data_IF_459104118569
#
_entry.id   IF_459104118569
#
_cell.length_a   1.000
_cell.length_b   1.000
_cell.length_c   1.000
_cell.angle_alpha   90.00
_cell.angle_beta   90.00
_cell.angle_gamma   90.00
#
_symmetry.space_group_name_H-M   'P 1'
#
loop_
_entity.id
_entity.type
_entity.pdbx_description
1 polymer ?
#
# COMPACT_ATOMS: atom_id res chain seq x y z
N UNK A 1 -2.52 -6.99 -6.54
CA UNK A 1 -1.43 -7.77 -6.15
C UNK A 1 -1.39 -9.33 -6.05
N UNK A 2 -0.52 -9.79 -6.22
CA UNK A 2 0.02 -11.24 -6.13
C UNK A 2 -0.84 -11.83 -4.84
N UNK A 3 -1.14 -13.39 -5.08
CA UNK A 3 -1.65 -14.30 -3.98
C UNK A 3 -0.68 -15.06 -2.97
N UNK A 4 0.48 -14.92 -3.47
CA UNK A 4 1.52 -15.63 -2.54
C UNK A 4 2.13 -14.28 -1.77
N UNK A 5 3.12 -14.75 -0.75
CA UNK A 5 4.21 -13.90 -0.96
C UNK A 5 5.42 -13.77 -1.99
N UNK A 6 6.17 -14.94 -1.81
CA UNK A 6 6.99 -14.92 -3.57
C UNK A 6 6.40 -13.92 -4.43
N UNK A 7 5.16 -14.49 -5.12
CA UNK A 7 4.60 -13.83 -6.41
C UNK A 7 4.20 -12.20 -6.05
N UNK A 8 4.45 -11.18 -4.71
CA UNK A 8 4.37 -10.59 -4.14
C UNK A 8 5.70 -9.62 -4.70
N UNK A 9 6.75 -10.28 -3.76
CA UNK A 9 7.39 -10.10 -4.05
C UNK A 9 8.76 -9.97 -5.42
N UNK A 10 8.35 -10.90 -6.20
CA UNK A 10 8.66 -10.64 -7.60
C UNK A 10 8.31 -9.60 -8.01
N UNK A 11 7.11 -9.39 -8.30
CA UNK A 11 6.30 -8.13 -8.72
C UNK A 11 7.03 -6.77 -8.27
N UNK A 12 7.28 -7.09 -6.59
CA UNK A 12 7.70 -5.88 -6.63
C UNK A 12 9.19 -5.00 -6.97
N UNK A 13 10.24 -6.61 -7.13
CA UNK A 13 11.19 -6.14 -7.39
C UNK A 13 11.26 -5.89 -9.11
N UNK A 14 10.23 -6.22 -9.70
CA UNK A 14 10.17 -5.61 -10.92
C UNK A 14 9.31 -3.99 -10.99
N UNK A 15 8.84 -3.54 -10.75
CA UNK A 15 8.36 -2.75 -10.82
C UNK A 15 8.53 -1.34 -10.10
N UNK A 16 9.68 -1.75 -8.78
CA UNK A 16 9.99 -0.18 -7.99
C UNK A 16 11.30 -0.04 -8.26
N UNK A 17 11.13 1.36 -8.99
CA UNK A 17 13.08 1.36 -9.71
C UNK A 17 13.95 1.59 -8.64
N UNK A 18 15.33 1.36 -8.57
CA UNK A 18 16.37 0.87 -8.13
C UNK A 18 16.62 2.10 -6.78
N UNK A 19 16.29 3.18 -7.23
CA UNK A 19 16.77 4.27 -5.89
C UNK A 19 15.93 3.80 -4.56
N UNK A 20 14.26 3.49 -5.03
CA UNK A 20 13.50 3.30 -4.09
C UNK A 20 12.97 1.82 -3.24
N UNK A 21 13.80 1.16 -3.71
CA UNK A 21 14.03 -0.42 -3.43
C UNK A 21 14.71 -0.72 -1.77
N UNK A 22 15.20 0.36 -1.49
CA UNK A 22 15.64 0.43 0.26
C UNK A 22 14.44 0.60 0.77
N UNK A 23 14.51 1.87 0.65
CA UNK A 23 13.51 2.03 1.64
C UNK A 23 11.78 1.84 1.04
N UNK A 24 11.09 1.86 0.18
CA UNK A 24 9.74 0.65 -0.07
C UNK A 24 9.37 -0.27 0.94
N UNK A 25 9.89 -0.83 1.30
CA UNK A 25 9.39 -1.96 2.53
C UNK A 25 9.11 -1.25 3.55
N UNK A 26 9.60 -0.44 3.88
CA UNK A 26 8.91 0.51 5.22
C UNK A 26 8.13 1.59 4.76
N UNK A 27 8.06 1.75 3.60
CA UNK A 27 6.89 3.06 3.59
C UNK A 27 5.82 2.03 3.31
N UNK A 28 5.38 0.52 3.01
CA UNK A 28 4.48 -0.05 2.32
C UNK A 28 4.29 -0.98 4.06
N UNK A 29 5.07 -1.10 4.85
CA UNK A 29 4.65 -1.28 6.43
C UNK A 29 4.02 -0.40 6.89
N UNK A 30 4.99 0.70 7.11
CA UNK A 30 4.01 2.10 7.96
C UNK A 30 2.47 2.42 7.70
N UNK A 31 2.87 2.69 6.02
CA UNK A 31 1.35 3.11 5.51
C UNK A 31 0.16 1.93 5.45
N UNK A 32 0.76 0.69 5.84
CA UNK A 32 -0.25 -0.74 6.14
C UNK A 32 -0.53 -0.65 7.37
N UNK A 33 0.33 -0.23 8.50
CA UNK A 33 -0.04 -0.12 9.95
C UNK A 33 -0.64 1.30 10.33
N UNK A 34 -0.48 2.27 9.57
CA UNK A 34 -1.52 3.47 9.75
C UNK A 34 -2.36 3.94 9.12
N UNK A 35 -2.06 4.03 8.24
CA UNK A 35 -3.14 4.15 7.05
C UNK A 35 -4.13 2.94 6.67
N UNK A 36 -3.70 2.17 6.06
CA UNK A 36 -4.46 1.28 5.07
C UNK A 36 -4.41 -0.35 6.07
N UNK A 37 -4.81 0.21 6.89
CA UNK A 37 -5.50 -1.31 8.19
C UNK A 37 -6.48 -1.69 7.55
N UNK A 38 -6.24 -3.16 7.87
CA UNK A 38 -6.58 -4.41 7.29
C UNK A 38 -8.36 -3.93 7.24
N UNK A 39 -8.91 -3.81 8.63
CA UNK A 39 -10.30 -3.72 8.60
C UNK A 39 -11.46 -2.61 8.09
N UNK A 40 -10.64 -1.34 8.77
CA UNK A 40 -11.26 -0.13 8.16
C UNK A 40 -10.39 1.11 7.63
N UNK A 41 -9.61 1.05 6.42
CA UNK A 41 -8.45 1.92 5.94
C UNK A 41 -8.84 3.25 6.01
N UNK A 42 -7.91 4.29 6.10
CA UNK A 42 -8.13 5.25 6.35
C UNK A 42 -8.51 6.09 5.62
N UNK A 43 -8.98 5.60 3.92
CA UNK A 43 -9.17 6.05 2.59
C UNK A 43 -8.95 7.89 2.47
N UNK A 44 -9.96 8.00 3.02
CA UNK A 44 -10.22 9.87 3.08
C UNK A 44 -9.26 10.50 3.52
N UNK A 45 -8.12 9.96 4.64
CA UNK A 45 -6.60 10.17 4.84
C UNK A 45 -5.03 9.75 4.32
N UNK A 46 -5.92 9.14 3.43
CA UNK A 46 -4.62 8.62 2.48
C UNK A 46 -4.12 9.15 1.88
N UNK A 47 -2.18 9.75 1.73
CA UNK A 47 -1.84 10.18 0.31
C UNK A 47 -1.72 10.05 -1.20
N UNK A 48 -2.23 8.60 -0.80
CA UNK A 48 -2.24 8.36 -2.51
C UNK A 48 -4.13 7.52 -2.77
N UNK A 49 -4.57 8.37 -2.37
CA UNK A 49 -6.43 7.87 -2.38
C UNK A 49 -6.31 7.84 -3.53
N UNK A 50 -5.82 8.72 -4.53
CA UNK A 50 -6.62 9.32 -5.89
C UNK A 50 -5.99 8.20 -6.83
N UNK A 51 -4.63 7.95 -6.73
CA UNK A 51 -3.91 6.99 -7.24
C UNK A 51 -4.42 5.23 -6.87
N UNK A 52 -4.75 5.12 -5.98
CA UNK A 52 -5.03 3.64 -5.32
C UNK A 52 -6.97 3.08 -5.95
N UNK A 53 -6.32 2.00 -6.51
CA UNK A 53 -7.06 1.37 -7.49
C UNK A 53 -8.46 0.64 -6.63
N UNK A 54 -7.85 0.51 -5.01
CA UNK A 54 -9.19 -0.58 -4.23
C UNK A 54 -10.81 0.19 -4.36
N UNK A 55 -11.54 -0.46 -4.54
CA UNK A 55 -13.42 -0.26 -4.84
C UNK A 55 -13.82 -0.04 -3.84
N UNK A 56 -13.61 -0.46 -3.13
CA UNK A 56 -14.36 -0.24 -1.68
C UNK A 56 -13.77 0.85 -0.50
N UNK A 57 -13.59 1.95 -1.55
CA UNK A 57 -12.59 3.20 -0.01
C UNK A 57 -14.06 3.33 0.78
N UNK A 58 -13.14 4.00 2.14
CA UNK A 58 -13.99 4.20 3.29
C UNK A 58 -13.85 5.41 3.62
N UNK A 59 -15.01 6.17 4.12
CA UNK A 59 -14.77 7.38 4.40
C UNK A 59 -14.12 7.36 5.56
N UNK A 60 -13.13 8.27 5.96
CA UNK A 60 -12.13 8.76 7.31
C UNK A 60 -13.50 9.95 7.72
N UNK A 61 -13.95 8.74 9.10
CA UNK A 61 -14.55 9.78 10.32
C UNK A 61 -13.36 10.17 11.23
N UNK A 62 -13.20 11.33 11.28
CA UNK A 62 -11.57 11.80 12.36
C UNK A 62 -12.65 11.22 13.68
#
# INVERSE_FOLDING_TARGET
>A
MGKTVEKVEEKLLKVVPKEFKVDVHHWLILHGRYTCVARKPRCGACIIEDLCEFKDKTEYAE
#
